data_IF_054003615841
#
_entry.id   IF_054003615841
#
_cell.length_a   1.000
_cell.length_b   1.000
_cell.length_c   1.000
_cell.angle_alpha   90.00
_cell.angle_beta   90.00
_cell.angle_gamma   90.00
#
_symmetry.space_group_name_H-M   'P 1'
#
loop_
_entity.id
_entity.type
_entity.pdbx_description
1 polymer ?
#
# COMPACT_ATOMS: atom_id res chain seq x y z
C UNK A 1 5.38 32.27 -13.60
N UNK A 2 5.40 31.30 -14.51
CA UNK A 2 4.23 30.47 -14.91
C UNK A 2 4.63 28.99 -14.92
N UNK A 3 4.65 28.35 -13.75
CA UNK A 3 5.44 27.14 -13.53
C UNK A 3 4.79 25.89 -14.13
N UNK A 4 3.51 25.60 -13.85
CA UNK A 4 2.70 24.59 -14.54
C UNK A 4 1.41 25.21 -15.04
N UNK A 5 1.13 25.11 -16.33
CA UNK A 5 -0.16 25.47 -16.95
C UNK A 5 -0.56 24.37 -17.92
N UNK A 6 -1.81 23.89 -17.87
CA UNK A 6 -2.39 23.06 -18.94
C UNK A 6 -3.89 23.31 -19.15
N UNK A 7 -4.36 23.05 -20.38
CA UNK A 7 -5.66 23.53 -20.90
C UNK A 7 -6.38 22.42 -21.70
N UNK A 8 -7.68 22.66 -21.91
C UNK B 1 -9.78 10.53 -21.70
N UNK B 2 -9.56 11.83 -21.58
CA UNK B 2 -8.36 12.54 -21.16
C UNK B 2 -7.95 12.24 -19.72
N UNK B 3 -6.68 11.89 -19.51
CA UNK B 3 -6.08 11.56 -18.22
C UNK B 3 -4.70 12.21 -18.05
N UNK B 4 -4.42 12.81 -16.89
CA UNK B 4 -3.14 13.46 -16.56
C UNK B 4 -2.64 12.94 -15.21
N UNK B 5 -1.38 12.54 -15.10
CA UNK B 5 -0.78 12.11 -13.83
C UNK B 5 0.58 12.79 -13.62
N UNK B 6 0.79 13.39 -12.46
CA UNK B 6 2.08 13.80 -11.92
C UNK B 6 2.37 12.97 -10.67
N UNK B 7 3.52 12.30 -10.59
CA UNK B 7 3.82 11.35 -9.51
C UNK B 7 5.26 11.51 -9.00
N UNK B 8 5.38 11.45 -7.69
C UNK C 1 10.23 28.84 -7.97
N UNK C 2 9.69 27.81 -7.33
CA UNK C 2 10.43 26.47 -7.27
C UNK C 2 9.44 25.34 -7.00
N UNK C 3 9.52 24.23 -7.74
CA UNK C 3 8.65 23.06 -7.58
C UNK C 3 9.45 21.75 -7.51
N UNK C 4 9.06 20.85 -6.60
CA UNK C 4 9.64 19.52 -6.43
C UNK C 4 8.52 18.50 -6.40
N UNK C 5 8.65 17.42 -7.18
CA UNK C 5 7.70 16.30 -7.22
C UNK C 5 8.49 15.00 -7.16
N UNK C 6 8.22 14.07 -6.22
CA UNK C 6 8.92 12.78 -6.20
C UNK C 6 8.21 11.66 -5.44
N UNK C 7 8.68 10.43 -5.62
CA UNK C 7 8.24 9.21 -4.89
C UNK C 7 9.50 8.49 -4.35
N UNK C 8 9.34 7.99 -3.12
C UNK D 1 -21.40 -6.41 -26.97
N UNK D 2 -20.34 -7.18 -26.92
CA UNK D 2 -20.07 -8.20 -25.87
C UNK D 2 -18.62 -8.05 -25.37
N UNK D 3 -18.39 -7.10 -24.47
CA UNK D 3 -17.04 -6.57 -24.22
C UNK D 3 -16.18 -7.53 -23.37
N UNK D 4 -16.64 -8.01 -22.22
CA UNK D 4 -16.01 -9.09 -21.44
C UNK D 4 -17.02 -10.19 -21.13
N UNK D 5 -16.69 -11.44 -21.49
CA UNK D 5 -17.44 -12.64 -21.11
C UNK D 5 -16.44 -13.72 -20.67
N UNK D 6 -16.69 -14.42 -19.55
CA UNK D 6 -16.00 -15.68 -19.23
C UNK D 6 -16.89 -16.69 -18.50
N UNK D 7 -16.59 -17.98 -18.66
CA UNK D 7 -17.47 -19.12 -18.31
C UNK D 7 -16.67 -20.26 -17.63
N UNK D 8 -17.44 -21.16 -17.01
C UNK E 1 -8.45 -22.63 -8.61
N UNK E 2 -9.44 -22.36 -9.44
CA UNK E 2 -9.55 -21.34 -10.47
C UNK E 2 -9.48 -19.92 -9.92
N UNK E 3 -8.63 -19.08 -10.51
CA UNK E 3 -8.40 -17.69 -10.12
C UNK E 3 -8.33 -16.77 -11.34
N UNK E 4 -9.00 -15.61 -11.30
CA UNK E 4 -9.03 -14.59 -12.36
C UNK E 4 -8.75 -13.22 -11.77
N UNK E 5 -7.85 -12.42 -12.34
CA UNK E 5 -7.57 -11.06 -11.87
C UNK E 5 -7.52 -10.07 -13.04
N UNK E 6 -8.25 -8.96 -12.94
CA UNK E 6 -8.09 -7.77 -13.79
C UNK E 6 -7.59 -6.63 -12.92
N UNK E 7 -6.48 -5.98 -13.30
CA UNK E 7 -5.82 -4.95 -12.47
C UNK E 7 -5.41 -3.74 -13.30
N UNK E 8 -5.66 -2.57 -12.72
C UNK F 1 -17.66 0.70 -25.73
N UNK F 2 -17.23 0.88 -24.49
CA UNK F 2 -15.79 1.30 -24.22
C UNK F 2 -15.41 0.90 -22.80
N UNK F 3 -14.23 0.32 -22.60
CA UNK F 3 -13.70 -0.12 -21.31
C UNK F 3 -12.27 0.35 -21.08
N UNK F 4 -11.96 0.82 -19.87
CA UNK F 4 -10.61 1.20 -19.46
C UNK F 4 -10.30 0.53 -18.12
N UNK F 5 -9.14 -0.11 -18.00
CA UNK F 5 -8.63 -0.70 -16.77
C UNK F 5 -7.17 -0.29 -16.60
N UNK F 6 -6.78 0.31 -15.47
CA UNK F 6 -5.36 0.64 -15.24
C UNK F 6 -4.99 0.80 -13.77
N UNK F 7 -3.70 0.82 -13.48
CA UNK F 7 -3.10 1.08 -12.15
C UNK F 7 -2.01 2.15 -12.28
N UNK F 8 -1.99 3.04 -11.28
C UNK G 1 1.54 -34.16 5.97
N UNK G 2 2.69 -33.59 5.71
CA UNK G 2 3.41 -32.64 6.61
C UNK G 2 3.88 -31.42 5.81
N UNK G 3 2.97 -30.48 5.59
CA UNK G 3 3.12 -29.48 4.52
C UNK G 3 4.10 -28.36 4.90
N UNK G 4 3.96 -27.68 6.04
CA UNK G 4 4.96 -26.75 6.59
C UNK G 4 5.30 -27.15 8.03
N UNK G 5 6.58 -27.35 8.33
CA UNK G 5 7.12 -27.53 9.68
C UNK G 5 8.39 -26.69 9.81
N UNK G 6 8.54 -25.91 10.89
CA UNK G 6 9.83 -25.33 11.28
C UNK G 6 10.00 -25.22 12.79
N UNK G 7 11.26 -25.22 13.25
CA UNK G 7 11.66 -25.47 14.65
C UNK G 7 12.77 -24.50 15.11
N UNK G 8 12.96 -24.45 16.43
C UNK H 1 16.30 -12.57 15.07
N UNK H 2 15.84 -13.80 15.18
CA UNK H 2 15.26 -14.69 14.18
C UNK H 2 13.97 -14.13 13.59
N UNK H 3 13.86 -14.11 12.26
CA UNK H 3 12.70 -13.60 11.52
C UNK H 3 12.30 -14.55 10.38
N UNK H 4 11.00 -14.85 10.23
CA UNK H 4 10.43 -15.71 9.19
C UNK H 4 9.24 -14.99 8.55
N UNK H 5 9.14 -14.93 7.22
CA UNK H 5 8.00 -14.32 6.52
C UNK H 5 7.53 -15.23 5.37
N UNK H 6 6.23 -15.50 5.31
CA UNK H 6 5.56 -16.07 4.14
C UNK H 6 4.60 -15.00 3.58
N UNK H 7 4.71 -14.68 2.29
CA UNK H 7 3.97 -13.55 1.67
C UNK H 7 3.39 -13.95 0.32
N UNK H 8 2.15 -13.52 0.12
C UNK I 1 -2.91 -30.82 0.05
N UNK I 2 -3.21 -29.56 0.29
CA UNK I 2 -2.96 -28.49 -0.77
C UNK I 2 -2.83 -27.13 -0.08
N UNK I 3 -1.83 -26.32 -0.43
CA UNK I 3 -1.56 -24.99 0.12
C UNK I 3 -1.33 -23.96 -0.98
N UNK I 4 -1.90 -22.76 -0.85
CA UNK I 4 -1.66 -21.64 -1.77
C UNK I 4 -1.32 -20.40 -0.97
N UNK I 5 -0.25 -19.71 -1.37
CA UNK I 5 0.20 -18.44 -0.81
C UNK I 5 0.52 -17.49 -1.96
N UNK I 6 -0.08 -16.29 -2.03
CA UNK I 6 0.28 -15.31 -3.06
C UNK I 6 -0.07 -13.87 -2.70
N UNK I 7 0.46 -12.92 -3.46
CA UNK I 7 0.17 -11.47 -3.37
C UNK I 7 -0.19 -10.93 -4.78
N UNK I 8 -1.19 -10.05 -4.78
C UNK J 1 26.81 4.41 21.58
N UNK J 2 26.97 4.86 20.35
CA UNK J 2 26.26 6.03 19.74
C UNK J 2 25.69 5.64 18.37
N UNK J 3 24.51 5.02 18.37
CA UNK J 3 24.03 4.27 17.21
C UNK J 3 23.47 5.16 16.09
N UNK J 4 22.56 6.12 16.37
CA UNK J 4 22.12 7.16 15.42
C UNK J 4 22.24 8.54 16.08
N UNK J 5 22.95 9.48 15.45
CA UNK J 5 23.00 10.89 15.83
C UNK J 5 22.86 11.77 14.58
N UNK J 6 22.03 12.81 14.61
CA UNK J 6 22.07 13.90 13.62
C UNK J 6 21.70 15.27 14.23
N UNK J 7 22.22 16.33 13.62
CA UNK J 7 22.27 17.70 14.17
C UNK J 7 21.92 18.75 13.08
N UNK J 8 21.62 19.96 13.56
C UNK K 1 13.49 21.24 4.12
N UNK K 2 14.26 21.04 5.17
CA UNK K 2 15.01 19.84 5.55
C UNK K 2 14.10 18.64 5.81
N UNK K 3 14.42 17.49 5.22
CA UNK K 3 13.64 16.26 5.32
C UNK K 3 14.54 15.03 5.56
N UNK K 4 14.18 14.17 6.52
CA UNK K 4 14.88 12.93 6.87
C UNK K 4 13.88 11.78 6.96
N UNK K 5 14.14 10.63 6.36
CA UNK K 5 13.29 9.44 6.47
C UNK K 5 14.13 8.19 6.75
N UNK K 6 13.75 7.41 7.77
CA UNK K 6 14.22 6.04 7.98
C UNK K 6 13.02 5.10 7.79
N UNK K 7 13.13 4.09 6.93
CA UNK K 7 12.01 3.19 6.58
C UNK K 7 12.47 1.73 6.54
N UNK K 8 11.62 0.88 7.10
C UNK L 1 23.55 -2.67 19.95
N UNK L 2 22.29 -2.57 19.58
CA UNK L 2 21.80 -3.29 18.30
C UNK L 2 20.54 -2.58 17.80
N UNK L 3 20.44 -2.35 16.50
CA UNK L 3 19.31 -1.69 15.84
C UNK L 3 18.83 -2.46 14.61
N UNK L 4 17.53 -2.58 14.39
CA UNK L 4 16.94 -3.14 13.17
C UNK L 4 15.87 -2.18 12.65
N UNK L 5 15.93 -1.88 11.34
CA UNK L 5 14.92 -1.11 10.63
C UNK L 5 14.61 -1.85 9.33
N UNK L 6 13.35 -2.20 9.04
CA UNK L 6 13.01 -2.84 7.76
C UNK L 6 11.54 -2.66 7.36
N UNK L 7 11.22 -3.00 6.10
CA UNK L 7 9.86 -2.98 5.53
C UNK L 7 9.59 -4.34 4.83
N UNK L 8 8.37 -4.83 5.02
C UNK M 1 2.64 33.59 -9.84
N UNK M 2 2.61 32.62 -10.73
CA UNK M 2 1.44 31.74 -10.97
C UNK M 2 1.91 30.29 -11.05
N UNK M 3 1.83 29.58 -9.93
CA UNK M 3 2.59 28.35 -9.74
C UNK M 3 1.89 27.12 -10.37
N UNK M 4 0.63 26.84 -10.04
CA UNK M 4 -0.16 25.80 -10.73
C UNK M 4 -1.49 26.39 -11.19
N UNK M 5 -1.78 26.31 -12.48
CA UNK M 5 -3.05 26.70 -13.10
C UNK M 5 -3.50 25.59 -14.04
N UNK M 6 -4.81 25.25 -14.06
CA UNK M 6 -5.39 24.55 -15.21
C UNK M 6 -6.85 24.92 -15.46
N UNK M 7 -7.28 24.79 -16.72
CA UNK M 7 -8.56 25.34 -17.24
C UNK M 7 -9.26 24.31 -18.15
N UNK M 8 -10.56 24.58 -18.39
C UNK N 1 -13.16 12.23 -18.34
N UNK N 2 -12.89 13.34 -17.69
CA UNK N 2 -11.61 13.99 -17.46
C UNK N 2 -11.08 13.69 -16.06
N UNK N 3 -9.82 13.26 -15.94
CA UNK N 3 -9.21 12.96 -14.64
C UNK N 3 -7.78 13.53 -14.53
N UNK N 4 -7.48 14.18 -13.39
CA UNK N 4 -6.19 14.83 -13.10
C UNK N 4 -5.70 14.36 -11.73
N UNK N 5 -4.46 13.90 -11.58
CA UNK N 5 -3.93 13.44 -10.28
C UNK N 5 -2.52 14.01 -10.03
N UNK N 6 -2.30 14.65 -8.88
CA UNK N 6 -0.95 14.91 -8.36
C UNK N 6 -0.72 14.04 -7.12
N UNK N 7 0.37 13.26 -7.05
CA UNK N 7 0.62 12.37 -5.90
C UNK N 7 2.08 12.41 -5.46
N UNK N 8 2.25 12.46 -4.14
C UNK O 1 7.35 29.38 -4.29
N UNK O 2 7.34 28.71 -3.15
CA UNK O 2 7.86 27.27 -3.10
C UNK O 2 6.72 26.26 -2.99
N UNK O 3 6.74 25.16 -3.75
CA UNK O 3 5.76 24.06 -3.66
C UNK O 3 6.44 22.69 -3.64
N UNK O 4 5.98 21.79 -2.77
CA UNK O 4 6.46 20.41 -2.65
C UNK O 4 5.30 19.42 -2.68
N UNK O 5 5.42 18.37 -3.49
CA UNK O 5 4.48 17.25 -3.52
C UNK O 5 5.28 15.96 -3.50
N UNK O 6 5.04 15.04 -2.54
CA UNK O 6 5.75 13.75 -2.60
C UNK O 6 5.05 12.61 -1.86
N UNK O 7 5.45 11.37 -2.12
CA UNK O 7 4.94 10.16 -1.44
C UNK O 7 6.11 9.30 -0.91
N UNK O 8 5.90 8.82 0.31
C UNK P 1 -24.70 -4.62 -23.83
N UNK P 2 -23.70 -5.49 -23.77
CA UNK P 2 -23.50 -6.49 -22.69
C UNK P 2 -22.04 -6.42 -22.20
N UNK P 3 -21.78 -5.50 -21.28
CA UNK P 3 -20.43 -5.00 -21.05
C UNK P 3 -19.57 -5.96 -20.22
N UNK P 4 -20.03 -6.41 -19.04
CA UNK P 4 -19.37 -7.48 -18.27
C UNK P 4 -20.40 -8.58 -17.98
N UNK P 5 -20.11 -9.82 -18.36
CA UNK P 5 -20.90 -11.01 -18.01
C UNK P 5 -19.96 -12.12 -17.54
N UNK P 6 -20.28 -12.81 -16.43
CA UNK P 6 -19.65 -14.11 -16.16
C UNK P 6 -20.59 -15.11 -15.48
N UNK P 7 -20.34 -16.40 -15.71
CA UNK P 7 -21.26 -17.52 -15.39
C UNK P 7 -20.50 -18.72 -14.79
N UNK P 8 -21.28 -19.62 -14.18
C UNK Q 1 -12.27 -21.29 -5.46
N UNK Q 2 -13.24 -20.98 -6.30
CA UNK Q 2 -13.28 -19.97 -7.37
C UNK Q 2 -13.15 -18.55 -6.83
N UNK Q 3 -12.23 -17.76 -7.38
CA UNK Q 3 -12.03 -16.35 -7.01
C UNK Q 3 -11.87 -15.44 -8.23
N UNK Q 4 -12.57 -14.30 -8.24
CA UNK Q 4 -12.56 -13.31 -9.33
C UNK Q 4 -12.30 -11.92 -8.74
N UNK Q 5 -11.38 -11.13 -9.30
CA UNK Q 5 -11.09 -9.76 -8.82
C UNK Q 5 -11.04 -8.78 -9.99
N UNK Q 6 -11.75 -7.64 -9.89
CA UNK Q 6 -11.49 -6.45 -10.70
C UNK Q 6 -11.00 -5.33 -9.76
N UNK Q 7 -9.85 -4.72 -10.02
CA UNK Q 7 -9.27 -3.69 -9.14
C UNK Q 7 -8.69 -2.51 -9.93
N UNK Q 8 -9.00 -1.33 -9.41
C UNK R 1 -20.74 2.57 -22.53
N UNK R 2 -20.33 2.69 -21.22
CA UNK R 2 -18.94 3.09 -20.91
C UNK R 2 -18.61 2.63 -19.50
N UNK R 3 -17.46 2.01 -19.28
CA UNK R 3 -17.00 1.53 -17.98
C UNK R 3 -15.55 1.93 -17.69
N UNK R 4 -15.25 2.37 -16.47
CA UNK R 4 -13.89 2.68 -16.00
C UNK R 4 -13.63 1.97 -14.68
N UNK R 5 -12.48 1.28 -14.56
CA UNK R 5 -12.02 0.67 -13.32
C UNK R 5 -10.56 1.06 -13.12
N UNK R 6 -10.15 1.67 -11.99
CA UNK R 6 -8.71 1.92 -11.79
C UNK R 6 -8.30 2.07 -10.32
N UNK R 7 -7.00 2.00 -10.03
CA UNK R 7 -6.45 2.26 -8.68
C UNK R 7 -5.27 3.25 -8.77
N UNK R 8 -5.27 4.16 -7.79
C UNK S 1 -2.38 -33.45 8.82
N UNK S 2 -1.20 -32.87 8.68
CA UNK S 2 -0.59 -31.91 9.63
C UNK S 2 -0.09 -30.68 8.86
N UNK S 3 -0.98 -29.74 8.56
CA UNK S 3 -0.79 -28.80 7.47
C UNK S 3 0.19 -27.68 7.83
N UNK S 4 0.01 -26.93 8.93
CA UNK S 4 1.01 -25.98 9.43
C UNK S 4 1.35 -26.32 10.88
N UNK S 5 2.64 -26.52 11.17
CA UNK S 5 3.18 -26.67 12.52
C UNK S 5 4.41 -25.79 12.70
N UNK S 6 4.53 -25.07 13.82
CA UNK S 6 5.82 -24.52 14.22
C UNK S 6 6.03 -24.51 15.74
N UNK S 7 7.31 -24.58 16.15
CA UNK S 7 7.72 -24.85 17.54
C UNK S 7 8.91 -23.95 17.97
N UNK S 8 9.11 -23.90 19.29
C UNK T 1 12.61 -12.00 18.36
N UNK T 2 12.11 -13.22 18.46
CA UNK T 2 11.51 -14.07 17.44
C UNK T 2 10.24 -13.49 16.84
N UNK T 3 10.14 -13.41 15.52
CA UNK T 3 8.94 -12.97 14.79
C UNK T 3 8.61 -13.87 13.60
N UNK T 4 7.32 -14.24 13.44
CA UNK T 4 6.80 -15.10 12.37
C UNK T 4 5.61 -14.41 11.72
N UNK T 5 5.54 -14.32 10.39
CA UNK T 5 4.43 -13.69 9.66
C UNK T 5 3.93 -14.58 8.52
N UNK T 6 2.62 -14.80 8.41
CA UNK T 6 1.96 -15.26 7.18
C UNK T 6 1.04 -14.15 6.68
N UNK T 7 1.17 -13.72 5.43
CA UNK T 7 0.34 -12.61 4.88
C UNK T 7 -0.15 -12.91 3.46
N UNK T 8 -1.42 -12.59 3.25
C UNK U 1 -6.82 -29.74 2.73
N UNK U 2 -7.08 -28.49 3.04
CA UNK U 2 -6.83 -27.37 2.01
C UNK U 2 -6.67 -26.04 2.77
N UNK U 3 -5.65 -25.25 2.44
CA UNK U 3 -5.39 -23.93 3.01
C UNK U 3 -5.09 -22.87 1.96
N UNK U 4 -5.64 -21.67 2.09
CA UNK U 4 -5.37 -20.52 1.22
C UNK U 4 -5.01 -19.31 2.09
N UNK U 5 -3.92 -18.60 1.75
CA UNK U 5 -3.52 -17.34 2.38
C UNK U 5 -3.20 -16.35 1.27
N UNK U 6 -3.82 -15.17 1.20
CA UNK U 6 -3.39 -14.18 0.18
C UNK U 6 -3.71 -12.73 0.52
N UNK U 7 -3.10 -11.78 -0.19
CA UNK U 7 -3.41 -10.34 -0.06
C UNK U 7 -3.63 -9.72 -1.46
N UNK U 8 -4.66 -8.85 -1.51
C UNK V 1 23.52 4.64 25.23
N UNK V 2 23.69 5.20 24.05
CA UNK V 2 22.95 6.39 23.55
C UNK V 2 22.37 6.10 22.16
N UNK V 3 21.22 5.44 22.10
CA UNK V 3 20.81 4.71 20.91
C UNK V 3 20.28 5.62 19.79
N UNK V 4 19.32 6.51 20.06
CA UNK V 4 18.89 7.56 19.11
C UNK V 4 18.96 8.91 19.81
N UNK V 5 19.70 9.87 19.25
CA UNK V 5 19.71 11.27 19.70
C UNK V 5 19.61 12.18 18.48
N UNK V 6 18.76 13.21 18.49
CA UNK V 6 18.87 14.28 17.49
C UNK V 6 18.50 15.67 18.03
N UNK V 7 19.09 16.70 17.42
CA UNK V 7 19.15 18.08 17.97
C UNK V 7 18.89 19.12 16.86
N UNK V 8 18.60 20.35 17.32
C UNK W 1 10.42 21.95 7.78
N UNK W 2 11.16 21.70 8.84
CA UNK W 2 11.84 20.48 9.25
C UNK W 2 10.90 19.30 9.52
N UNK W 3 11.15 18.14 8.92
CA UNK W 3 10.38 16.91 9.12
C UNK W 3 11.28 15.68 9.31
N UNK W 4 10.96 14.82 10.29
CA UNK W 4 11.69 13.59 10.62
C UNK W 4 10.71 12.42 10.67
N UNK W 5 11.01 11.29 10.02
CA UNK W 5 10.15 10.08 10.08
C UNK W 5 10.98 8.83 10.37
N UNK W 6 10.57 8.02 11.35
CA UNK W 6 11.00 6.64 11.52
C UNK W 6 9.80 5.73 11.29
N UNK W 7 9.86 4.76 10.39
CA UNK W 7 8.70 3.89 10.07
C UNK W 7 9.10 2.42 9.92
N UNK W 8 8.26 1.57 10.50
C UNK X 1 19.97 -2.66 23.24
N UNK X 2 18.71 -2.49 22.88
CA UNK X 2 18.18 -3.15 21.59
C UNK X 2 16.95 -2.36 21.12
N UNK X 3 16.88 -2.01 19.84
CA UNK X 3 15.74 -1.33 19.23
C UNK X 3 15.30 -1.98 17.92
N UNK X 4 14.00 -2.15 17.70
CA UNK X 4 13.41 -2.67 16.46
C UNK X 4 12.33 -1.71 15.97
N UNK X 5 12.36 -1.33 14.69
CA UNK X 5 11.36 -0.50 14.03
C UNK X 5 10.97 -1.17 12.73
N UNK X 6 9.70 -1.51 12.47
CA UNK X 6 9.34 -2.06 11.15
C UNK X 6 7.88 -1.89 10.74
N UNK X 7 7.56 -2.11 9.46
CA UNK X 7 6.18 -2.10 8.93
C UNK X 7 5.93 -3.38 8.10
N UNK X 8 4.74 -3.93 8.30
C UNK Y 1 -0.05 34.75 -5.98
N UNK Y 2 -0.12 33.74 -6.83
CA UNK Y 2 -1.30 32.85 -7.00
C UNK Y 2 -0.84 31.38 -7.08
N UNK Y 3 -0.90 30.67 -5.97
CA UNK Y 3 -0.19 29.41 -5.80
C UNK Y 3 -0.89 28.20 -6.43
N UNK Y 4 -2.15 27.92 -6.12
CA UNK Y 4 -2.96 26.89 -6.81
C UNK Y 4 -4.29 27.50 -7.25
N UNK Y 5 -4.61 27.41 -8.55
CA UNK Y 5 -5.89 27.79 -9.13
C UNK Y 5 -6.34 26.69 -10.11
N UNK Y 6 -7.63 26.37 -10.16
CA UNK Y 6 -8.19 25.70 -11.35
C UNK Y 6 -9.63 26.11 -11.63
N UNK Y 7 -10.03 26.03 -12.90
CA UNK Y 7 -11.30 26.57 -13.44
C UNK Y 7 -11.98 25.57 -14.40
N UNK Y 8 -13.26 25.84 -14.66
C UNK Z 1 -16.06 13.51 -14.61
N UNK Z 2 -15.81 14.79 -14.42
CA UNK Z 2 -14.59 15.46 -13.98
C UNK Z 2 -14.17 15.09 -12.57
N UNK Z 3 -12.90 14.73 -12.35
CA UNK Z 3 -12.32 14.45 -11.03
C UNK Z 3 -10.90 15.02 -10.88
N UNK Z 4 -10.59 15.62 -9.72
CA UNK Z 4 -9.30 16.23 -9.39
C UNK Z 4 -8.79 15.67 -8.06
N UNK Z 5 -7.53 15.23 -7.97
CA UNK Z 5 -6.94 14.69 -6.73
C UNK Z 5 -5.55 15.27 -6.49
N UNK Z 6 -5.30 15.86 -5.32
CA UNK Z 6 -3.95 16.08 -4.78
C UNK Z 6 -3.76 15.17 -3.57
N UNK Z 7 -2.68 14.38 -3.47
CA UNK Z 7 -2.44 13.52 -2.28
C UNK Z 7 -0.98 13.51 -1.85
N UNK Z 8 -0.80 13.59 -0.54
C UNK AA 1 5.22 30.48 -0.11
N UNK AA 2 4.50 29.56 0.48
CA UNK AA 2 5.08 28.14 0.66
C UNK AA 2 3.91 27.18 0.83
N UNK AA 3 3.88 26.05 0.12
CA UNK AA 3 2.90 24.98 0.28
C UNK AA 3 3.54 23.58 0.23
N UNK AA 4 3.11 22.66 1.10
CA UNK AA 4 3.60 21.29 1.17
C UNK AA 4 2.41 20.32 1.14
N UNK AA 5 2.46 19.28 0.32
CA UNK AA 5 1.46 18.21 0.24
C UNK AA 5 2.21 16.88 0.25
N UNK AA 6 1.95 15.96 1.18
CA UNK AA 6 2.62 14.65 1.13
C UNK AA 6 1.86 13.56 1.87
N UNK AA 7 2.17 12.30 1.58
CA UNK AA 7 1.61 11.12 2.29
C UNK AA 7 2.76 10.18 2.71
N UNK AA 8 2.63 9.66 3.94
C UNK BA 1 -28.03 -2.83 -20.68
N UNK BA 2 -27.03 -3.70 -20.63
CA UNK BA 2 -26.84 -4.70 -19.54
C UNK BA 2 -25.39 -4.66 -19.06
N UNK BA 3 -25.09 -3.74 -18.15
CA UNK BA 3 -23.73 -3.31 -17.88
C UNK BA 3 -22.93 -4.30 -17.02
N UNK BA 4 -23.43 -4.74 -15.86
CA UNK BA 4 -22.83 -5.83 -15.06
C UNK BA 4 -23.89 -6.89 -14.77
N UNK BA 5 -23.66 -8.14 -15.14
CA UNK BA 5 -24.46 -9.31 -14.79
C UNK BA 5 -23.54 -10.46 -14.41
N UNK BA 6 -23.83 -11.21 -13.34
CA UNK BA 6 -23.21 -12.52 -13.14
C UNK BA 6 -24.16 -13.53 -12.50
N UNK BA 7 -23.92 -14.81 -12.79
CA UNK BA 7 -24.85 -15.92 -12.52
C UNK BA 7 -24.11 -17.17 -11.98
N UNK BA 8 -24.90 -18.08 -11.41
C UNK CA 1 -15.84 -20.12 -2.64
N UNK CA 2 -16.82 -19.77 -3.45
CA UNK CA 2 -16.91 -18.69 -4.44
C UNK CA 2 -16.77 -17.30 -3.82
N UNK CA 3 -15.91 -16.45 -4.37
CA UNK CA 3 -15.75 -15.05 -3.97
C UNK CA 3 -15.58 -14.11 -5.17
N UNK CA 4 -16.25 -12.95 -5.15
CA UNK CA 4 -16.25 -11.94 -6.21
C UNK CA 4 -15.91 -10.57 -5.61
N UNK CA 5 -14.98 -9.81 -6.20
CA UNK CA 5 -14.61 -8.46 -5.73
C UNK CA 5 -14.54 -7.47 -6.88
N UNK CA 6 -15.18 -6.31 -6.75
CA UNK CA 6 -14.95 -5.10 -7.54
C UNK CA 6 -14.39 -4.03 -6.60
N UNK CA 7 -13.24 -3.41 -6.88
CA UNK CA 7 -12.69 -2.36 -5.99
C UNK CA 7 -12.08 -1.17 -6.75
N UNK CA 8 -12.37 0.01 -6.23
C UNK DA 1 -23.88 4.51 -19.16
N UNK DA 2 -23.51 4.59 -17.89
CA UNK DA 2 -22.06 4.96 -17.53
C UNK DA 2 -21.77 4.44 -16.13
N UNK DA 3 -20.65 3.75 -15.90
CA UNK DA 3 -20.22 3.30 -14.57
C UNK DA 3 -18.73 3.57 -14.31
N UNK DA 4 -18.38 4.04 -13.11
CA UNK DA 4 -17.01 4.31 -12.69
C UNK DA 4 -16.75 3.62 -11.35
N UNK DA 5 -15.65 2.90 -11.21
CA UNK DA 5 -15.22 2.25 -9.98
C UNK DA 5 -13.74 2.58 -9.75
N UNK DA 6 -13.35 3.15 -8.61
CA UNK DA 6 -11.93 3.37 -8.34
C UNK DA 6 -11.60 3.49 -6.87
N UNK DA 7 -10.32 3.38 -6.51
CA UNK DA 7 -9.82 3.62 -5.14
C UNK DA 7 -8.58 4.55 -5.21
N UNK DA 8 -8.55 5.48 -4.25
C UNK EA 1 -6.37 -32.55 11.61
N UNK EA 2 -5.18 -32.00 11.42
CA UNK EA 2 -4.54 -31.03 12.35
C UNK EA 2 -4.01 -29.83 11.56
N UNK EA 3 -4.89 -28.87 11.32
CA UNK EA 3 -4.70 -27.85 10.28
C UNK EA 3 -3.72 -26.74 10.70
N UNK EA 4 -3.91 -26.09 11.85
CA UNK EA 4 -2.92 -25.16 12.43
C UNK EA 4 -2.63 -25.58 13.87
N UNK EA 5 -1.36 -25.81 14.21
CA UNK EA 5 -0.87 -26.03 15.58
C UNK EA 5 0.41 -25.22 15.76
N UNK EA 6 0.60 -24.50 16.87
CA UNK EA 6 1.93 -24.04 17.25
C UNK EA 6 2.16 -24.04 18.76
N UNK EA 7 3.44 -24.19 19.16
CA UNK EA 7 3.85 -24.51 20.54
C UNK EA 7 5.09 -23.69 20.96
N UNK EA 8 5.32 -23.68 22.27
C UNK FA 1 9.07 -11.69 21.59
N UNK FA 2 8.54 -12.91 21.66
CA UNK FA 2 7.88 -13.70 20.62
C UNK FA 2 6.62 -13.03 20.07
N UNK FA 3 6.49 -12.97 18.75
CA UNK FA 3 5.28 -12.48 18.07
C UNK FA 3 4.90 -13.33 16.84
N UNK FA 4 3.62 -13.65 16.68
CA UNK FA 4 3.06 -14.49 15.60
C UNK FA 4 1.91 -13.74 14.95
N UNK FA 5 1.85 -13.64 13.61
CA UNK FA 5 0.78 -12.94 12.88
C UNK FA 5 0.28 -13.76 11.68
N UNK FA 6 -1.04 -13.91 11.56
CA UNK FA 6 -1.72 -14.36 10.35
C UNK FA 6 -2.58 -13.21 9.82
N UNK FA 7 -2.45 -12.80 8.55
CA UNK FA 7 -3.34 -11.74 7.99
C UNK FA 7 -3.77 -12.02 6.56
N UNK FA 8 -5.03 -11.72 6.30
C UNK GA 1 -10.92 -28.62 5.53
N UNK GA 2 -11.14 -27.35 5.83
CA UNK GA 2 -10.84 -26.25 4.80
C UNK GA 2 -10.66 -24.94 5.56
N UNK GA 3 -9.62 -24.16 5.29
CA UNK GA 3 -9.37 -22.83 5.89
C UNK GA 3 -8.96 -21.78 4.84
N UNK GA 4 -9.49 -20.56 4.94
CA UNK GA 4 -9.17 -19.44 4.05
C UNK GA 4 -8.84 -18.20 4.89
N UNK GA 5 -7.74 -17.53 4.60
CA UNK GA 5 -7.31 -16.28 5.25
C UNK GA 5 -6.94 -15.27 4.16
N UNK GA 6 -7.53 -14.07 4.13
CA UNK GA 6 -7.09 -13.06 3.16
C UNK GA 6 -7.44 -11.63 3.58
N UNK GA 7 -6.81 -10.65 2.95
CA UNK GA 7 -7.12 -9.21 3.13
C UNK GA 7 -7.28 -8.54 1.76
N UNK GA 8 -8.29 -7.67 1.68
C UNK HA 1 20.12 4.96 28.80
N UNK HA 2 20.29 5.47 27.59
CA UNK HA 2 19.54 6.63 27.04
C UNK HA 2 19.02 6.31 25.65
N UNK HA 3 17.86 5.65 25.59
CA UNK HA 3 17.41 4.94 24.40
C UNK HA 3 16.85 5.86 23.31
N UNK HA 4 15.87 6.73 23.62
CA UNK HA 4 15.39 7.75 22.67
C UNK HA 4 15.44 9.12 23.35
N UNK HA 5 16.14 10.08 22.75
CA UNK HA 5 16.19 11.49 23.17
C UNK HA 5 16.09 12.39 21.94
N UNK HA 6 15.32 13.49 22.00
CA UNK HA 6 15.51 14.59 21.05
C UNK HA 6 15.26 15.96 21.67
N UNK HA 7 15.92 16.98 21.10
CA UNK HA 7 16.00 18.35 21.65
C UNK HA 7 15.84 19.42 20.54
N UNK HA 8 15.58 20.66 20.99
C UNK IA 1 7.52 22.70 11.84
N UNK IA 2 8.27 22.35 12.85
CA UNK IA 2 8.90 21.08 13.17
C UNK IA 2 7.89 19.94 13.36
N UNK IA 3 8.09 18.80 12.72
CA UNK IA 3 7.25 17.61 12.88
C UNK IA 3 8.09 16.33 12.99
N UNK IA 4 7.75 15.45 13.94
CA UNK IA 4 8.47 14.21 14.27
C UNK IA 4 7.46 13.05 14.30
N UNK IA 5 7.72 11.92 13.64
CA UNK IA 5 6.82 10.75 13.66
C UNK IA 5 7.61 9.46 13.90
N UNK IA 6 7.15 8.62 14.83
CA UNK IA 6 7.54 7.22 14.97
C UNK IA 6 6.30 6.35 14.70
N UNK IA 7 6.35 5.39 13.76
CA UNK IA 7 5.19 4.52 13.47
C UNK IA 7 5.58 3.07 13.21
N UNK IA 8 4.77 2.18 13.78
C UNK JA 1 16.39 -2.56 26.75
N UNK JA 2 15.14 -2.32 26.38
CA UNK JA 2 14.61 -2.95 25.09
C UNK JA 2 13.40 -2.12 24.63
N UNK JA 3 13.30 -1.76 23.35
CA UNK JA 3 12.15 -1.06 22.77
C UNK JA 3 11.72 -1.64 21.42
N UNK JA 4 10.42 -1.79 21.17
CA UNK JA 4 9.88 -2.28 19.90
C UNK JA 4 8.79 -1.34 19.40
N UNK JA 5 8.84 -0.97 18.13
CA UNK JA 5 7.84 -0.14 17.46
C UNK JA 5 7.49 -0.80 16.12
N UNK JA 6 6.22 -1.10 15.84
CA UNK JA 6 5.86 -1.59 14.50
C UNK JA 6 4.40 -1.36 14.16
N UNK JA 7 4.04 -1.46 12.87
CA UNK JA 7 2.63 -1.40 12.40
C UNK JA 7 2.35 -2.58 11.46
N UNK JA 8 1.16 -3.14 11.63
#
# INVERSE_FOLDING_TARGET
XKIIIFKX
XKIIIFKX
XKIIIFKX
XKIIIFKX
XKIIIFKX
XKIIIFKX
XKIIIFKX
XKIIIFKX
XKIIIFKX
XKIIIFKX
XKIIIFKX
XKIIIFKX
XKIIIFKX
XKIIIFKX
XKIIIFKX
XKIIIFKX
XKIIIFKX
XKIIIFKX
XKIIIFKX
XKIIIFKX
XKIIIFKX
XKIIIFKX
XKIIIFKX
XKIIIFKX
XKIIIFKX
XKIIIFKX
XKIIIFKX
XKIIIFKX
XKIIIFKX
XKIIIFKX
XKIIIFKX
XKIIIFKX
XKIIIFKX
XKIIIFKX
XKIIIFKX
XKIIIFKX
#
